data_IF_749123957734
#
_entry.id   IF_749123957734
#
_cell.length_a   1.000
_cell.length_b   1.000
_cell.length_c   1.000
_cell.angle_alpha   90.00
_cell.angle_beta   90.00
_cell.angle_gamma   90.00
#
_symmetry.space_group_name_H-M   'P 1'
#
loop_
_entity.id
_entity.type
_entity.pdbx_description
1 polymer ?
#
# COMPACT_ATOMS: atom_id res chain seq x y z
N UNK A 1 28.93 0.19 -25.53
CA UNK A 1 28.72 0.16 -24.20
C UNK A 1 27.90 0.46 -23.66
N UNK A 2 26.84 1.64 -23.93
CA UNK A 2 25.16 1.63 -22.79
C UNK A 2 24.15 0.34 -23.27
N UNK A 3 24.64 -0.62 -24.38
CA UNK A 3 23.41 -1.45 -23.88
C UNK A 3 23.53 -2.75 -22.79
N UNK A 4 24.85 -2.43 -22.41
CA UNK A 4 24.65 -3.98 -20.97
C UNK A 4 23.92 -2.99 -19.94
N UNK A 5 24.25 -1.69 -19.84
CA UNK A 5 23.74 -0.88 -18.85
C UNK A 5 22.39 -0.77 -18.96
N UNK A 6 21.15 -0.74 -19.94
CA UNK A 6 20.18 -0.98 -20.19
C UNK A 6 19.54 -2.45 -19.79
N UNK A 7 20.50 -3.52 -20.77
CA UNK A 7 19.82 -4.52 -20.26
C UNK A 7 19.74 -4.77 -18.27
N UNK A 8 20.78 -4.30 -17.51
CA UNK A 8 20.87 -4.64 -16.09
C UNK A 8 19.69 -3.52 -15.47
N UNK A 9 18.71 -2.50 -16.16
CA UNK A 9 18.15 -2.16 -16.01
C UNK A 9 16.56 -2.11 -16.41
N UNK A 10 16.58 -2.73 -17.83
CA UNK A 10 15.40 -3.96 -17.85
C UNK A 10 15.45 -4.83 -17.07
N UNK A 11 16.23 -5.74 -16.66
CA UNK A 11 16.39 -6.63 -15.73
C UNK A 11 15.78 -6.76 -14.34
N UNK A 12 15.76 -5.16 -14.03
CA UNK A 12 15.86 -4.92 -12.48
C UNK A 12 13.96 -4.43 -12.58
N UNK A 13 13.35 -4.15 -13.60
CA UNK A 13 12.09 -3.81 -13.71
C UNK A 13 11.04 -5.27 -13.40
N UNK A 14 11.05 -6.54 -13.87
CA UNK A 14 10.44 -7.11 -13.33
C UNK A 14 10.55 -7.80 -11.74
N UNK A 15 11.85 -8.01 -11.26
CA UNK A 15 12.41 -7.61 -9.92
C UNK A 15 11.54 -6.81 -8.95
N UNK A 16 11.27 -5.25 -9.22
CA UNK A 16 10.80 -4.52 -9.20
C UNK A 16 9.35 -4.34 -8.94
N UNK A 17 9.14 -5.38 -9.91
CA UNK A 17 7.26 -5.70 -10.29
C UNK A 17 6.91 -6.57 -8.91
N UNK A 18 8.00 -8.02 -9.28
CA UNK A 18 7.94 -8.91 -8.22
C UNK A 18 7.50 -8.43 -6.75
N UNK A 19 8.46 -7.44 -6.34
CA UNK A 19 8.53 -7.07 -4.89
C UNK A 19 7.10 -5.78 -4.45
N UNK A 20 6.86 -5.06 -5.73
CA UNK A 20 5.28 -4.13 -5.42
C UNK A 20 4.67 -4.91 -5.49
N UNK A 21 4.39 -5.89 -6.18
CA UNK A 21 3.43 -7.03 -6.34
C UNK A 21 2.61 -7.50 -5.14
N UNK A 22 4.62 -8.19 -4.74
CA UNK A 22 4.05 -8.38 -3.06
C UNK A 22 4.01 -7.99 -1.80
N UNK A 23 4.28 -6.51 -2.02
CA UNK A 23 3.79 -5.91 -0.77
C UNK A 23 2.80 -5.37 -1.17
N UNK A 24 1.86 -5.11 -2.74
CA UNK A 24 0.51 -4.75 -2.34
C UNK A 24 -0.36 -5.80 -1.95
N UNK A 25 0.04 -7.26 -1.96
CA UNK A 25 -0.93 -7.98 -1.73
C UNK A 25 -0.78 -7.94 -0.27
N UNK A 26 0.24 -8.01 0.34
CA UNK A 26 0.62 -8.65 1.91
C UNK A 26 -0.41 -6.83 2.79
N UNK A 27 -0.26 -6.17 1.76
CA UNK A 27 -1.01 -4.74 2.65
C UNK A 27 -2.66 -4.88 1.99
N UNK A 28 -2.77 -5.32 1.17
CA UNK A 28 -4.64 -5.46 0.69
C UNK A 28 -4.79 -7.03 1.60
N UNK A 29 -4.02 -8.01 1.89
CA UNK A 29 -4.60 -9.01 2.53
C UNK A 29 -4.26 -8.59 4.03
N UNK A 30 -3.93 -7.71 4.57
CA UNK A 30 -4.01 -7.36 5.98
C UNK A 30 -5.01 -6.68 6.07
N UNK A 31 -6.16 -7.61 7.35
CA UNK A 31 -7.44 -7.00 8.01
C UNK A 31 -7.03 -5.83 9.14
N UNK A 32 -7.54 -4.85 8.31
CA UNK A 32 -6.69 -3.50 9.12
C UNK A 32 -7.15 -2.19 8.63
N UNK A 33 -7.75 -0.97 8.62
CA UNK A 33 -7.59 0.37 8.26
C UNK A 33 -6.48 0.98 8.98
N UNK A 34 -6.19 2.57 7.85
CA UNK A 34 -5.55 3.14 8.86
C UNK A 34 -5.15 3.58 10.27
N UNK A 35 -6.10 3.36 10.45
CA UNK A 35 -6.46 3.47 12.21
C UNK A 35 -6.26 2.55 12.72
N UNK A 36 -6.49 1.18 12.33
CA UNK A 36 -6.47 0.17 13.33
C UNK A 36 -5.31 -0.20 14.65
N UNK A 37 -4.58 0.56 14.11
CA UNK A 37 -2.98 0.01 14.91
C UNK A 37 -2.70 0.70 16.31
N UNK A 38 -3.13 1.66 16.43
CA UNK A 38 -2.45 3.40 17.44
C UNK A 38 -3.20 3.17 18.75
N UNK A 39 -4.44 3.15 18.54
CA UNK A 39 -5.46 3.63 19.67
C UNK A 39 -6.69 2.66 19.46
N UNK A 40 -7.07 2.50 21.17
CA UNK A 40 -8.25 1.97 20.68
C UNK A 40 -9.39 3.03 20.84
N UNK A 41 -9.48 3.93 19.52
CA UNK A 41 -10.23 5.12 19.28
C UNK A 41 -12.03 4.40 19.32
N UNK A 42 -12.70 4.97 20.09
CA UNK A 42 -14.07 5.17 20.32
C UNK A 42 -14.78 4.79 19.08
N UNK A 43 -15.92 4.16 18.70
CA UNK A 43 -16.38 4.01 17.57
C UNK A 43 -16.97 5.08 16.50
N UNK A 44 -17.27 6.05 17.72
CA UNK A 44 -17.46 7.61 16.93
C UNK A 44 -15.76 8.30 16.71
N UNK A 45 -15.02 7.95 17.47
CA UNK A 45 -13.95 8.80 16.84
C UNK A 45 -13.59 8.34 15.28
N UNK A 46 -13.63 7.17 15.34
CA UNK A 46 -13.27 6.49 14.05
C UNK A 46 -14.14 6.90 13.14
N UNK A 47 -15.42 7.14 13.04
CA UNK A 47 -16.32 7.28 11.96
C UNK A 47 -16.14 8.65 11.60
N UNK A 48 -15.72 9.40 12.60
CA UNK A 48 -15.18 11.07 12.36
C UNK A 48 -14.04 10.78 11.74
N UNK A 49 -13.05 10.05 12.02
CA UNK A 49 -11.56 10.39 11.29
C UNK A 49 -11.85 9.82 9.57
N UNK A 50 -12.82 8.56 9.86
CA UNK A 50 -13.15 7.86 8.53
C UNK A 50 -13.49 8.66 7.49
N UNK A 51 -15.16 9.46 7.89
CA UNK A 51 -15.24 10.73 6.89
C UNK A 51 -14.45 12.22 6.81
N UNK A 52 -13.61 12.09 7.96
CA UNK A 52 -12.73 13.47 7.39
C UNK A 52 -11.57 13.33 6.24
N UNK A 53 -11.18 11.56 6.33
CA UNK A 53 -9.87 11.57 5.41
C UNK A 53 -10.98 10.65 4.29
N UNK A 54 -11.96 10.77 3.75
CA UNK A 54 -12.93 10.07 3.15
C UNK A 54 -12.55 8.29 2.70
N UNK A 55 -12.11 8.27 4.02
CA UNK A 55 -11.98 6.65 3.98
C UNK A 55 -13.14 5.28 3.79
N UNK A 56 -14.31 6.02 3.65
CA UNK A 56 -15.76 5.80 4.15
C UNK A 56 -16.04 5.79 2.53
N UNK A 57 -15.47 6.37 1.46
CA UNK A 57 -16.38 6.72 0.45
C UNK A 57 -15.07 5.60 -0.89
N UNK A 58 -16.19 4.92 -1.62
CA UNK A 58 -15.52 4.35 -2.93
C UNK A 58 -14.66 4.57 -3.57
N UNK A 59 -13.51 3.36 -3.63
CA UNK A 59 -12.33 4.03 -4.49
C UNK A 59 -12.52 4.08 -5.93
#
# INVERSE_FOLDING_TARGET
>A
MWTHTLQRLLAAIPTLLAVITVCYLLLHLTPGGPFASERKLSKAVLANLQAKYHLDEPL
#
